data_IF_495044577060
#
_entry.id   IF_495044577060
#
_cell.length_a   1.000
_cell.length_b   1.000
_cell.length_c   1.000
_cell.angle_alpha   90.00
_cell.angle_beta   90.00
_cell.angle_gamma   90.00
#
_symmetry.space_group_name_H-M   'P 1'
#
loop_
_entity.id
_entity.type
_entity.pdbx_description
1 polymer ?
#
# COMPACT_ATOMS: atom_id res chain seq x y z
N UNK A 1 -0.45 35.20 6.29
CA UNK A 1 -0.54 33.71 6.20
C UNK A 1 -1.49 32.92 6.95
N UNK A 2 -2.45 32.62 6.43
CA UNK A 2 -3.34 31.67 7.17
C UNK A 2 -2.86 31.13 8.07
N UNK A 3 -3.26 30.36 8.96
CA UNK A 3 -3.00 29.55 9.94
C UNK A 3 -3.73 28.70 9.83
N UNK A 4 -3.69 26.92 9.84
CA UNK A 4 -4.91 26.08 8.90
C UNK A 4 -5.04 25.46 10.61
N UNK A 5 -5.98 25.62 11.48
CA UNK A 5 -6.52 25.64 12.67
C UNK A 5 -6.82 23.69 12.49
N UNK A 6 -6.35 22.95 12.99
CA UNK A 6 -7.13 21.25 13.46
C UNK A 6 -8.21 21.22 13.12
N UNK A 7 -9.00 22.53 14.03
CA UNK A 7 -10.59 22.26 13.84
C UNK A 7 -11.18 22.42 12.62
N UNK A 8 -10.42 23.36 11.65
CA UNK A 8 -11.04 23.43 10.17
C UNK A 8 -10.29 22.54 9.11
N UNK A 9 -9.39 21.71 9.30
CA UNK A 9 -8.73 20.76 8.94
C UNK A 9 -9.33 19.30 8.42
N UNK A 10 -9.15 19.39 6.90
CA UNK A 10 -10.51 17.64 6.58
C UNK A 10 -9.05 16.92 6.45
N UNK A 11 -9.03 15.85 6.88
CA UNK A 11 -7.68 14.68 6.81
C UNK A 11 -8.05 14.31 5.22
N UNK A 12 -9.18 14.15 5.23
CA UNK A 12 -9.55 13.54 3.76
C UNK A 12 -9.43 14.47 2.31
N UNK A 13 -8.80 15.52 2.56
CA UNK A 13 -8.67 16.45 1.53
C UNK A 13 -7.53 16.73 1.36
N UNK A 14 -6.74 16.12 1.83
CA UNK A 14 -5.56 16.04 2.30
C UNK A 14 -4.78 14.87 0.43
N UNK A 15 -3.67 15.22 0.03
CA UNK A 15 -3.13 14.17 -1.14
C UNK A 15 -2.41 13.05 -0.37
N UNK A 16 -2.03 13.19 0.89
CA UNK A 16 -1.37 11.93 1.84
C UNK A 16 -2.80 11.21 2.32
N UNK A 17 -4.22 11.45 2.93
CA UNK A 17 -5.13 10.63 2.36
C UNK A 17 -5.66 9.82 1.54
N UNK A 18 -5.39 10.90 0.34
CA UNK A 18 -5.31 9.54 -0.87
C UNK A 18 -4.15 8.51 -1.26
N UNK A 19 -3.00 8.93 -1.02
CA UNK A 19 -2.01 8.23 -0.78
C UNK A 19 -2.20 7.10 0.04
N UNK A 20 -2.76 7.44 1.00
CA UNK A 20 -2.91 6.25 2.50
C UNK A 20 -4.49 5.78 1.62
N UNK A 21 -5.23 6.11 0.84
CA UNK A 21 -6.18 4.85 0.77
C UNK A 21 -6.18 4.11 -0.32
N UNK A 22 -4.75 4.83 -1.25
CA UNK A 22 -3.92 3.72 -1.84
C UNK A 22 -2.89 2.93 -1.42
N UNK A 23 -1.95 3.25 -0.84
CA UNK A 23 -1.21 1.97 -0.23
C UNK A 23 -1.25 1.75 1.32
N UNK A 24 -2.79 1.85 1.76
CA UNK A 24 -2.99 1.08 3.26
C UNK A 24 -3.32 -0.34 2.64
N UNK A 25 -3.75 -0.79 4.05
CA UNK A 25 -4.55 -2.55 4.24
C UNK A 25 -2.48 -3.55 4.66
N UNK A 26 -3.14 -4.79 4.56
CA UNK A 26 -2.39 -5.72 5.00
C UNK A 26 -0.99 -5.96 4.28
N UNK A 27 -1.19 -5.83 2.88
CA UNK A 27 -0.04 -6.71 2.00
C UNK A 27 0.24 -5.56 1.36
N UNK A 28 -0.78 -4.47 0.42
CA UNK A 28 0.42 -3.60 -0.39
C UNK A 28 1.34 -2.66 -0.21
N UNK A 29 1.77 -2.67 1.07
CA UNK A 29 3.30 -2.06 1.52
C UNK A 29 4.22 -2.74 2.01
N UNK A 30 3.80 -4.33 2.15
CA UNK A 30 4.74 -5.35 1.67
C UNK A 30 4.97 -5.91 0.75
N UNK A 31 4.67 -5.78 -0.24
CA UNK A 31 4.43 -6.44 -1.61
C UNK A 31 5.43 -5.18 -2.75
N UNK A 32 4.86 -3.62 -2.49
CA UNK A 32 5.82 -2.66 -2.83
C UNK A 32 7.12 -2.83 -2.44
N UNK A 33 7.39 -2.96 -0.78
CA UNK A 33 8.81 -2.99 -0.40
C UNK A 33 9.93 -4.43 -1.03
N UNK A 34 8.70 -5.52 -1.05
CA UNK A 34 9.10 -6.53 -1.83
C UNK A 34 9.66 -6.09 -3.71
N UNK A 35 8.95 -5.55 -4.36
CA UNK A 35 9.45 -5.14 -5.61
C UNK A 35 10.28 -3.67 -5.39
N UNK A 36 10.30 -3.02 -4.61
CA UNK A 36 11.79 -1.65 -4.66
C UNK A 36 13.18 -2.24 -3.94
N UNK A 37 13.03 -3.75 -3.05
CA UNK A 37 14.21 -4.85 -2.68
C UNK A 37 14.32 -5.10 -4.35
N UNK A 38 13.94 -6.34 -4.27
CA UNK A 38 13.89 -7.17 -5.84
C UNK A 38 13.89 -7.14 -6.89
N UNK A 39 13.22 -5.80 -7.08
CA UNK A 39 12.58 -5.01 -8.60
C UNK A 39 11.54 -6.52 -9.26
N UNK A 40 11.93 -6.78 -10.23
CA UNK A 40 10.66 -7.88 -10.95
C UNK A 40 10.68 -9.28 -10.23
N UNK A 41 9.82 -9.59 -9.29
CA UNK A 41 9.55 -10.39 -8.94
C UNK A 41 8.27 -11.60 -9.09
N UNK A 42 8.69 -13.38 -9.83
CA UNK A 42 7.42 -14.05 -9.93
C UNK A 42 6.82 -14.21 -9.09
N UNK A 43 5.43 -14.68 -9.20
CA UNK A 43 4.29 -14.63 -8.70
C UNK A 43 4.41 -15.86 -7.34
N UNK A 44 4.76 -16.78 -8.00
CA UNK A 44 5.42 -17.61 -6.85
C UNK A 44 6.02 -17.78 -6.20
N UNK A 45 7.43 -16.91 -6.12
CA UNK A 45 7.98 -16.43 -5.50
C UNK A 45 8.17 -15.33 -4.16
N UNK A 46 7.31 -14.37 -5.23
CA UNK A 46 6.94 -13.26 -4.06
C UNK A 46 5.39 -14.09 -2.88
N UNK A 47 4.80 -14.82 -3.92
CA UNK A 47 4.01 -15.61 -2.56
C UNK A 47 5.02 -16.26 -1.36
N UNK A 48 5.56 -16.81 -1.64
CA UNK A 48 6.77 -17.60 -1.38
C UNK A 48 7.57 -16.90 0.23
N UNK A 49 7.64 -15.51 -0.31
CA UNK A 49 8.39 -14.95 0.55
C UNK A 49 7.09 -14.20 1.56
N UNK A 50 5.76 -14.13 1.33
CA UNK A 50 4.91 -13.56 2.15
C UNK A 50 4.40 -14.64 2.85
N UNK A 51 4.92 -15.57 2.56
CA UNK A 51 4.05 -16.68 3.60
C UNK A 51 3.04 -16.90 3.46
N UNK A 52 2.20 -16.05 4.26
CA UNK A 52 0.30 -16.19 4.29
C UNK A 52 -0.10 -15.73 3.53
N UNK A 53 -0.19 -15.39 2.41
CA UNK A 53 -0.93 -14.53 2.02
C UNK A 53 -1.69 -15.62 0.86
N UNK A 54 -3.31 -15.71 0.23
CA UNK A 54 -3.49 -16.86 -0.39
C UNK A 54 -3.21 -16.47 -1.87
N UNK A 55 -3.40 -16.91 -2.62
CA UNK A 55 -3.72 -16.97 -3.99
C UNK A 55 -4.42 -15.58 -4.84
N UNK A 56 -5.49 -15.96 -4.50
CA UNK A 56 -6.79 -15.29 -4.74
C UNK A 56 -6.27 -13.70 -3.86
N UNK A 57 -6.08 -13.51 -2.92
CA UNK A 57 -5.75 -12.22 -2.02
C UNK A 57 -4.49 -11.63 -2.90
N UNK A 58 -3.36 -12.19 -3.08
CA UNK A 58 -1.90 -12.32 -3.46
C UNK A 58 -2.73 -11.50 -5.06
N UNK A 59 -3.04 -12.21 -5.77
CA UNK A 59 -3.45 -11.77 -7.04
C UNK A 59 -4.68 -10.54 -7.12
N UNK A 60 -5.35 -10.40 -6.59
CA UNK A 60 -6.39 -9.42 -6.14
C UNK A 60 -5.24 -8.20 -5.83
N UNK A 61 -4.23 -8.16 -5.31
CA UNK A 61 -3.67 -6.83 -4.77
C UNK A 61 -2.29 -6.45 -5.75
N UNK A 62 -2.49 -7.64 -6.55
CA UNK A 62 -1.24 -7.21 -8.28
C UNK A 62 -2.35 -7.29 -9.21
N UNK A 63 -3.67 -7.12 -8.84
CA UNK A 63 -4.42 -6.37 -10.21
C UNK A 63 -4.45 -4.84 -10.20
#
# INVERSE_FOLDING_TARGET
>A
MIKNYIENANFEDTGFAYTLSLISGKHKMVILYCLMEFETVRFNELKRYLKTISDKTLSMNLK
#
